data_IF_858771506046
#
_entry.id   IF_858771506046
#
_cell.length_a   1.000
_cell.length_b   1.000
_cell.length_c   1.000
_cell.angle_alpha   90.00
_cell.angle_beta   90.00
_cell.angle_gamma   90.00
#
_symmetry.space_group_name_H-M   'P 1'
#
loop_
_entity.id
_entity.type
_entity.pdbx_description
1 polymer ?
#
# COMPACT_ATOMS: atom_id res chain seq x y z
N UNK A 1 8.43 -52.33 9.35
CA UNK A 1 9.01 -52.21 10.93
C UNK A 1 9.68 -51.27 11.67
N UNK A 2 9.08 -50.33 12.31
CA UNK A 2 8.64 -49.40 12.94
C UNK A 2 9.90 -49.46 14.37
N UNK A 3 11.00 -48.21 13.71
CA UNK A 3 12.18 -48.11 15.09
C UNK A 3 11.80 -46.82 15.60
N UNK A 4 10.27 -46.69 16.75
CA UNK A 4 11.22 -46.55 18.00
C UNK A 4 11.71 -44.71 18.22
N UNK A 5 10.78 -44.23 18.77
CA UNK A 5 11.46 -42.92 18.97
C UNK A 5 12.15 -43.07 20.10
N UNK A 6 13.17 -42.68 20.50
CA UNK A 6 14.10 -42.20 21.43
C UNK A 6 14.01 -40.59 21.91
N UNK A 7 12.89 -40.46 22.29
CA UNK A 7 12.51 -38.91 23.59
C UNK A 7 13.85 -38.90 24.12
N UNK A 8 14.90 -38.35 24.10
CA UNK A 8 15.55 -38.13 25.36
C UNK A 8 14.57 -36.48 26.10
N UNK A 9 13.59 -37.05 26.90
CA UNK A 9 13.02 -36.17 27.93
C UNK A 9 14.75 -35.52 28.80
N UNK A 10 14.94 -34.48 28.55
CA UNK A 10 15.97 -33.98 29.44
C UNK A 10 15.11 -32.61 29.81
N UNK A 11 14.67 -32.64 30.44
CA UNK A 11 13.82 -31.27 31.29
C UNK A 11 14.65 -30.55 32.04
N UNK A 12 14.65 -28.70 32.00
CA UNK A 12 14.88 -28.11 32.95
C UNK A 12 15.55 -26.68 31.86
N UNK A 13 14.44 -25.98 32.32
CA UNK A 13 14.24 -24.73 32.45
C UNK A 13 15.05 -24.09 32.86
N UNK A 14 14.96 -23.01 32.21
CA UNK A 14 15.48 -21.59 32.38
C UNK A 14 14.62 -20.61 31.43
N UNK A 15 13.42 -20.11 32.42
CA UNK A 15 12.42 -19.17 32.56
C UNK A 15 12.95 -18.06 32.88
N UNK A 16 14.03 -16.46 32.11
CA UNK A 16 14.17 -15.63 32.55
C UNK A 16 13.38 -14.72 31.56
N UNK A 17 12.49 -13.79 32.51
CA UNK A 17 11.84 -13.00 31.61
C UNK A 17 13.23 -11.38 31.16
N UNK A 18 13.34 -11.75 30.36
CA UNK A 18 14.20 -10.47 29.50
C UNK A 18 13.16 -9.73 29.48
N UNK A 19 12.77 -8.81 30.42
CA UNK A 19 11.87 -7.63 30.09
C UNK A 19 12.79 -6.58 30.00
N UNK A 20 13.12 -6.00 29.01
CA UNK A 20 14.14 -4.69 28.46
C UNK A 20 13.77 -4.05 27.23
N UNK A 21 12.60 -2.87 27.57
CA UNK A 21 12.41 -1.61 26.70
C UNK A 21 12.24 -1.54 25.45
N UNK A 22 10.61 -1.31 25.36
CA UNK A 22 10.54 -0.61 24.20
C UNK A 22 11.05 0.71 24.22
N UNK A 23 11.95 0.72 23.51
CA UNK A 23 12.60 2.37 22.92
C UNK A 23 11.86 2.25 21.70
N UNK A 24 10.65 3.10 22.19
CA UNK A 24 9.56 3.25 20.76
C UNK A 24 10.54 4.48 20.05
N UNK A 25 10.76 4.33 18.94
CA UNK A 25 11.43 5.40 18.23
C UNK A 25 10.31 7.27 18.12
N UNK A 26 10.40 8.33 18.88
CA UNK A 26 9.86 9.55 19.08
C UNK A 26 9.73 9.52 17.40
N UNK A 27 8.44 9.10 17.23
CA UNK A 27 8.30 9.52 15.73
C UNK A 27 7.46 10.82 16.11
N UNK A 28 8.04 11.84 15.37
CA UNK A 28 7.73 13.30 15.47
C UNK A 28 6.81 13.45 14.37
N UNK A 29 5.64 14.03 14.94
CA UNK A 29 4.88 14.01 13.40
C UNK A 29 5.25 15.39 13.32
N UNK A 30 5.48 15.16 12.14
CA UNK A 30 6.14 16.41 10.99
C UNK A 30 4.75 17.15 10.52
N UNK A 31 4.01 17.80 11.22
CA UNK A 31 3.25 18.69 10.90
C UNK A 31 3.39 19.08 9.44
N UNK A 32 2.92 18.62 8.45
CA UNK A 32 2.82 19.69 6.79
C UNK A 32 1.85 20.81 7.45
N UNK A 33 2.75 21.57 7.81
CA UNK A 33 2.24 22.96 7.26
C UNK A 33 1.37 22.58 5.74
N UNK A 34 -0.43 22.62 5.89
CA UNK A 34 -1.03 22.61 4.97
C UNK A 34 -0.88 23.69 4.45
N UNK A 35 -0.04 24.45 3.45
CA UNK A 35 -0.11 25.61 2.49
C UNK A 35 -0.86 25.82 2.47
N UNK A 36 -2.19 26.59 3.27
CA UNK A 36 -3.16 27.08 2.93
C UNK A 36 -3.23 28.26 1.86
N UNK A 37 -2.81 27.89 0.31
CA UNK A 37 -2.99 29.02 -0.79
C UNK A 37 -4.75 29.53 -1.06
N UNK A 38 -5.18 30.36 -0.57
CA UNK A 38 -6.47 30.74 -0.87
C UNK A 38 -6.74 31.06 -2.49
N UNK A 39 -7.42 30.16 -2.81
CA UNK A 39 -7.99 30.04 -4.27
C UNK A 39 -8.97 31.10 -4.34
N UNK A 40 -8.35 32.15 -5.08
CA UNK A 40 -9.44 33.20 -5.45
C UNK A 40 -10.38 33.07 -6.66
N UNK A 41 -11.58 32.79 -6.53
CA UNK A 41 -12.53 32.54 -7.42
C UNK A 41 -12.54 33.94 -8.42
N UNK A 42 -11.98 33.48 -9.68
CA UNK A 42 -12.22 34.33 -10.84
C UNK A 42 -13.15 33.39 -11.53
N UNK A 43 -14.63 34.15 -11.42
CA UNK A 43 -15.45 33.95 -12.33
C UNK A 43 -15.02 34.22 -13.38
N UNK A 44 -15.09 33.48 -14.37
CA UNK A 44 -15.35 34.00 -15.81
C UNK A 44 -16.33 32.66 -16.51
N UNK A 45 -17.25 33.66 -17.23
CA UNK A 45 -18.65 33.29 -18.24
C UNK A 45 -18.21 33.57 -19.67
N UNK A 46 -17.97 32.48 -20.46
CA UNK A 46 -17.98 32.85 -21.98
C UNK A 46 -18.68 31.65 -22.06
N UNK A 47 -19.92 31.88 -22.38
CA UNK A 47 -20.78 30.82 -23.59
C UNK A 47 -20.35 31.20 -25.04
N UNK A 48 -19.71 29.76 -25.51
CA UNK A 48 -19.85 29.62 -26.70
C UNK A 48 -20.63 27.96 -27.08
N UNK A 49 -21.58 28.38 -28.44
CA UNK A 49 -22.28 27.59 -28.76
C UNK A 49 -21.47 26.70 -29.94
N UNK A 50 -21.35 25.15 -29.49
CA UNK A 50 -20.53 24.39 -30.03
C UNK A 50 -21.17 22.94 -30.55
N UNK A 51 -22.41 22.60 -31.20
CA UNK A 51 -22.64 21.64 -32.03
C UNK A 51 -22.44 20.30 -31.24
N UNK A 52 -23.65 19.51 -31.55
CA UNK A 52 -24.20 18.45 -31.18
C UNK A 52 -23.39 17.33 -31.61
N UNK A 53 -22.33 16.40 -31.22
CA UNK A 53 -22.44 15.32 -30.88
C UNK A 53 -22.95 14.40 -30.18
N UNK A 54 -23.75 13.32 -29.92
CA UNK A 54 -24.00 12.88 -28.66
C UNK A 54 -22.32 12.18 -28.45
N UNK A 55 -22.31 12.12 -27.08
CA UNK A 55 -21.01 11.42 -26.37
C UNK A 55 -21.22 10.13 -26.67
N UNK A 56 -20.70 9.31 -27.55
CA UNK A 56 -20.59 7.94 -27.44
C UNK A 56 -20.33 7.61 -26.16
N UNK A 57 -21.18 7.11 -24.69
CA UNK A 57 -21.22 7.07 -23.62
C UNK A 57 -20.60 5.91 -24.01
N UNK A 58 -18.67 6.40 -23.65
CA UNK A 58 -17.91 4.78 -23.26
C UNK A 58 -18.29 4.47 -22.22
N UNK A 59 -18.63 3.21 -21.87
CA UNK A 59 -19.23 2.65 -21.37
C UNK A 59 -17.97 2.72 -19.75
N UNK A 60 -18.66 3.51 -18.79
CA UNK A 60 -17.18 3.72 -18.02
C UNK A 60 -16.50 2.43 -17.90
N UNK A 61 -15.40 2.13 -18.18
CA UNK A 61 -14.58 1.15 -18.10
C UNK A 61 -14.41 0.97 -16.34
N UNK A 62 -15.18 0.02 -15.44
CA UNK A 62 -14.99 -0.37 -14.46
C UNK A 62 -13.56 0.28 -14.02
N UNK A 63 -13.26 0.68 -13.07
CA UNK A 63 -11.75 0.81 -12.29
C UNK A 63 -10.92 -0.19 -12.59
N UNK A 64 -10.28 -0.07 -13.40
CA UNK A 64 -9.28 -1.19 -13.62
C UNK A 64 -8.80 -1.93 -12.52
N UNK A 65 -9.21 -3.10 -11.90
CA UNK A 65 -8.88 -3.78 -10.58
C UNK A 65 -7.21 -3.90 -10.87
N UNK A 66 -6.68 -2.90 -9.72
CA UNK A 66 -4.88 -3.27 -9.90
C UNK A 66 -4.76 -4.82 -9.67
N UNK A 67 -3.77 -4.85 -10.12
CA UNK A 67 -3.19 -6.43 -9.86
C UNK A 67 -1.72 -6.55 -9.64
N UNK A 68 -1.47 -7.67 -9.19
CA UNK A 68 -0.05 -7.62 -8.62
C UNK A 68 0.69 -7.59 -9.97
N UNK A 69 0.42 -8.17 -11.15
CA UNK A 69 1.91 -7.83 -11.94
C UNK A 69 1.64 -6.32 -12.61
N UNK A 70 0.85 -5.35 -12.33
CA UNK A 70 0.71 -3.95 -12.70
C UNK A 70 1.97 -3.58 -11.43
N UNK A 71 1.54 -3.66 -10.41
CA UNK A 71 2.45 -2.82 -9.61
C UNK A 71 3.72 -3.58 -9.66
N UNK A 72 4.18 -4.62 -9.55
CA UNK A 72 5.39 -5.52 -10.22
C UNK A 72 6.14 -4.68 -11.28
N UNK A 73 4.96 -4.70 -11.95
CA UNK A 73 5.86 -3.98 -13.20
C UNK A 73 6.48 -2.50 -13.22
N UNK A 74 5.82 -1.72 -12.26
CA UNK A 74 6.16 -0.94 -11.51
C UNK A 74 7.54 -0.39 -10.86
N UNK A 75 7.64 -1.51 -9.88
CA UNK A 75 8.74 -1.51 -9.12
C UNK A 75 9.56 -2.29 -9.83
N UNK A 76 9.79 -2.99 -10.97
CA UNK A 76 11.11 -3.75 -11.63
C UNK A 76 11.12 -1.77 -12.75
N UNK A 77 10.53 -1.03 -13.14
CA UNK A 77 11.12 -0.06 -13.77
C UNK A 77 11.29 0.89 -12.92
N UNK A 78 11.89 0.59 -11.58
CA UNK A 78 12.20 1.54 -10.42
C UNK A 78 11.26 2.67 -10.29
N UNK A 79 10.06 2.34 -10.37
CA UNK A 79 9.12 3.71 -10.38
C UNK A 79 8.29 3.40 -8.99
N UNK A 80 9.32 3.18 -8.05
CA UNK A 80 8.93 3.43 -6.39
C UNK A 80 7.42 3.47 -5.97
N UNK A 81 7.24 4.99 -6.16
CA UNK A 81 6.28 5.85 -5.80
C UNK A 81 5.02 5.40 -6.42
N UNK A 82 4.82 4.70 -7.45
CA UNK A 82 3.87 4.33 -8.38
C UNK A 82 3.62 2.54 -7.83
N UNK A 83 4.76 2.08 -7.72
CA UNK A 83 4.73 0.55 -6.96
C UNK A 83 3.80 1.02 -5.69
N UNK A 84 4.39 1.32 -4.61
CA UNK A 84 4.06 1.74 -3.53
C UNK A 84 2.39 1.69 -3.67
N UNK A 85 1.60 2.83 -4.18
CA UNK A 85 0.54 2.82 -4.59
C UNK A 85 -0.34 1.88 -4.93
N UNK A 86 0.10 1.25 -6.09
CA UNK A 86 -0.51 0.41 -6.50
C UNK A 86 0.16 -0.93 -5.75
N UNK A 87 0.50 -1.20 -5.04
CA UNK A 87 0.74 -2.19 -4.17
C UNK A 87 0.08 -2.14 -2.71
N UNK A 88 -0.32 -1.04 -2.48
CA UNK A 88 -1.08 -0.83 -1.05
C UNK A 88 -2.26 -0.48 -1.79
N UNK A 89 -3.37 -0.60 -3.36
CA UNK A 89 -4.39 -0.92 -3.25
C UNK A 89 -4.45 -2.52 -3.70
N UNK A 90 -3.45 -3.14 -4.26
CA UNK A 90 -3.89 -4.51 -4.44
C UNK A 90 -3.44 -5.18 -3.29
N UNK A 91 -2.97 -5.03 -1.68
CA UNK A 91 -3.37 -5.84 -0.61
C UNK A 91 -4.52 -5.15 -0.36
N UNK A 92 -4.86 -4.15 -0.23
CA UNK A 92 -6.40 -3.81 0.53
C UNK A 92 -7.39 -4.72 -0.02
N UNK A 93 -6.99 -5.15 -1.53
CA UNK A 93 -8.10 -6.48 -1.89
C UNK A 93 -7.94 -7.88 -1.76
N UNK A 94 -6.58 -7.68 -1.46
CA UNK A 94 -6.00 -8.97 -0.93
C UNK A 94 -5.51 -9.02 0.74
N UNK A 95 -5.67 -8.94 1.75
CA UNK A 95 -5.12 -8.44 2.66
C UNK A 95 -4.23 -9.64 3.18
N UNK A 96 -4.66 -10.93 3.31
CA UNK A 96 -3.62 -11.99 3.59
C UNK A 96 -2.71 -12.43 2.46
N UNK A 97 -1.95 -11.69 1.59
CA UNK A 97 -1.08 -11.87 0.53
C UNK A 97 -0.15 -10.71 1.40
N UNK A 98 0.79 -11.76 2.47
CA UNK A 98 2.17 -11.71 2.46
C UNK A 98 3.11 -11.10 1.66
N UNK A 99 3.27 -11.84 0.36
CA UNK A 99 4.34 -11.08 -0.19
C UNK A 99 3.97 -9.85 -0.59
N UNK A 100 2.36 -9.29 -1.55
CA UNK A 100 1.83 -8.31 -1.43
C UNK A 100 2.55 -7.08 -0.65
N UNK A 101 2.12 -7.45 0.70
CA UNK A 101 2.63 -6.41 1.61
C UNK A 101 4.20 -6.01 2.04
N UNK A 102 5.07 -7.25 1.64
CA UNK A 102 6.40 -7.09 1.48
C UNK A 102 6.75 -6.31 0.46
N UNK A 103 5.98 -6.43 -0.76
CA UNK A 103 6.69 -5.64 -1.80
C UNK A 103 6.12 -4.01 -1.74
N UNK A 104 4.96 -4.03 -0.76
CA UNK A 104 4.41 -2.59 -0.44
C UNK A 104 5.37 -1.91 0.23
N UNK A 105 5.83 -2.52 1.19
CA UNK A 105 6.93 -2.24 2.31
C UNK A 105 8.11 -1.91 1.71
N UNK A 106 8.79 -2.42 0.85
CA UNK A 106 10.07 -1.91 -0.05
C UNK A 106 9.57 -1.01 -1.36
N UNK A 107 8.61 -1.10 -1.48
CA UNK A 107 8.37 0.37 -2.59
C UNK A 107 8.42 1.54 -1.99
N UNK A 108 7.89 2.10 -0.63
CA UNK A 108 7.70 2.94 0.09
C UNK A 108 8.57 3.69 0.71
#
# INVERSE_FOLDING_TARGET
MSRIYHFPVVVAALIGPFTVACDGPDRTPRATRASSVPATPASATTEESGTLTPPVVDAAAAPAKVTYADAESAFQRRRYAEAAELFANYTASQPDNAWGHYMYGLSA
#
